data_IF_924714851837
#
_entry.id   IF_924714851837
#
_cell.length_a   1.000
_cell.length_b   1.000
_cell.length_c   1.000
_cell.angle_alpha   90.00
_cell.angle_beta   90.00
_cell.angle_gamma   90.00
#
_symmetry.space_group_name_H-M   'P 1'
#
loop_
_entity.id
_entity.type
_entity.pdbx_description
1 polymer ?
#
# COMPACT_ATOMS: atom_id res chain seq x y z
N UNK A 1 -0.07 29.88 -5.96
CA UNK A 1 0.49 28.47 -5.74
C UNK A 1 -0.76 27.80 -4.69
N UNK A 2 -1.21 26.73 -5.49
CA UNK A 2 -2.43 26.24 -5.18
C UNK A 2 -1.72 25.32 -3.95
N UNK A 3 -2.06 25.56 -2.37
CA UNK A 3 -1.62 24.23 -1.56
C UNK A 3 -2.03 23.47 -1.59
N UNK A 4 -1.80 22.18 -2.16
CA UNK A 4 -1.90 21.28 -2.29
C UNK A 4 -1.53 20.39 -1.05
N UNK A 5 -2.60 19.75 -0.39
CA UNK A 5 -2.07 18.76 0.75
C UNK A 5 -1.76 17.70 0.39
N UNK A 6 -0.75 17.09 0.61
CA UNK A 6 0.08 15.86 0.45
C UNK A 6 -0.38 14.90 1.51
N UNK A 7 -0.93 13.60 1.66
CA UNK A 7 -0.56 12.45 2.58
C UNK A 7 -0.43 11.37 1.89
N UNK A 8 0.33 10.60 3.41
CA UNK A 8 0.43 9.28 2.91
C UNK A 8 -0.26 8.29 4.15
N UNK A 9 -1.03 6.94 3.43
CA UNK A 9 -1.35 5.93 4.10
C UNK A 9 -0.40 4.66 3.68
N UNK A 10 -0.29 3.93 5.07
CA UNK A 10 -0.15 2.48 4.49
C UNK A 10 -1.10 1.61 4.73
N UNK A 11 -1.51 0.91 3.80
CA UNK A 11 -2.12 -0.07 3.77
C UNK A 11 -1.45 -1.32 3.61
N UNK A 12 -1.91 -1.97 5.31
CA UNK A 12 -1.13 -3.39 5.07
C UNK A 12 -1.91 -4.64 4.42
N UNK A 13 -1.42 -5.84 4.32
CA UNK A 13 -1.96 -6.45 3.55
C UNK A 13 -3.63 -7.48 4.89
N UNK A 14 -2.98 -7.39 5.48
CA UNK A 14 -3.72 -7.73 6.78
C UNK A 14 -3.68 -6.81 8.01
N UNK A 15 -4.59 -6.55 8.54
CA UNK A 15 -5.49 -5.50 9.58
C UNK A 15 -3.93 -5.94 10.80
N UNK A 16 -3.88 -4.46 10.97
CA UNK A 16 -2.69 -4.23 12.90
C UNK A 16 -3.29 -4.76 13.85
N UNK A 17 -3.92 -5.78 14.33
CA UNK A 17 -4.32 -6.11 15.58
C UNK A 17 -4.10 -6.36 16.67
N UNK A 18 -4.11 -6.25 18.19
CA UNK A 18 -3.24 -6.80 18.91
C UNK A 18 -3.09 -8.34 18.85
N UNK A 19 -3.58 -9.17 18.20
CA UNK A 19 -3.34 -10.41 17.70
C UNK A 19 -2.68 -10.62 16.41
N UNK A 20 -2.05 -9.83 15.94
CA UNK A 20 -1.32 -9.92 14.37
C UNK A 20 -1.06 -10.83 14.16
N UNK A 21 0.05 -11.83 15.11
CA UNK A 21 0.82 -12.44 14.75
C UNK A 21 -0.22 -14.04 14.45
N UNK A 22 -1.37 -14.28 15.40
CA UNK A 22 -2.34 -15.22 14.91
C UNK A 22 -3.19 -14.63 13.53
N UNK A 23 -3.67 -13.36 13.58
CA UNK A 23 -4.29 -13.32 12.76
C UNK A 23 -3.65 -13.71 11.43
N UNK A 24 -2.55 -13.28 11.34
CA UNK A 24 -1.28 -13.72 9.75
C UNK A 24 -0.87 -15.01 9.58
N UNK A 25 -1.27 -15.50 10.87
CA UNK A 25 -0.94 -17.19 10.72
C UNK A 25 -2.15 -17.33 9.90
N UNK A 26 -3.49 -17.51 10.32
CA UNK A 26 -4.36 -17.56 9.86
C UNK A 26 -4.58 -17.29 8.41
N UNK A 27 -4.01 -16.05 7.90
CA UNK A 27 -4.14 -15.77 6.64
C UNK A 27 -3.69 -16.62 5.88
N UNK A 28 -2.04 -16.43 6.18
CA UNK A 28 -0.89 -17.17 5.60
C UNK A 28 -1.52 -19.21 5.27
N UNK A 29 -2.14 -19.50 6.33
CA UNK A 29 -2.79 -20.93 5.96
C UNK A 29 -3.96 -20.76 5.24
N UNK A 30 -5.06 -19.62 5.20
CA UNK A 30 -6.20 -20.03 4.55
C UNK A 30 -5.80 -19.65 2.76
N UNK A 31 -4.61 -18.87 2.51
CA UNK A 31 -3.74 -18.88 1.23
C UNK A 31 -2.92 -19.80 0.51
N UNK A 32 -2.49 -20.81 1.61
CA UNK A 32 -1.53 -21.54 1.29
C UNK A 32 -1.75 -22.63 -0.57
N UNK A 33 -2.62 -23.06 -0.26
CA UNK A 33 -3.29 -23.80 -1.61
C UNK A 33 -3.28 -22.84 -2.86
N UNK A 34 -3.01 -21.50 -2.97
CA UNK A 34 -3.45 -20.53 -3.58
C UNK A 34 -2.02 -20.25 -3.71
N UNK A 35 -1.11 -19.99 -2.79
CA UNK A 35 -0.08 -19.62 -3.14
C UNK A 35 0.67 -20.60 -3.52
N UNK A 36 0.64 -21.89 -3.19
CA UNK A 36 1.48 -22.95 -3.96
C UNK A 36 1.16 -23.08 -5.76
N UNK A 37 0.11 -22.62 -5.78
CA UNK A 37 -0.58 -22.58 -7.55
C UNK A 37 0.07 -21.63 -8.07
N UNK A 38 -0.06 -20.39 -7.53
CA UNK A 38 0.64 -19.43 -8.01
C UNK A 38 2.25 -19.20 -7.74
N UNK A 39 3.04 -20.30 -6.85
CA UNK A 39 4.44 -20.78 -6.87
C UNK A 39 4.68 -19.41 -6.43
N UNK A 40 4.38 -18.59 -5.26
CA UNK A 40 4.84 -16.89 -4.76
C UNK A 40 3.41 -16.97 -3.39
N UNK A 41 4.54 -16.37 -2.13
CA UNK A 41 3.81 -16.34 -1.33
C UNK A 41 2.79 -14.58 -1.53
N UNK A 42 1.54 -14.87 -1.70
CA UNK A 42 0.24 -13.95 -1.40
C UNK A 42 0.21 -12.83 -0.08
N UNK A 43 0.80 -13.00 0.62
CA UNK A 43 0.06 -11.97 1.60
C UNK A 43 1.44 -12.09 2.78
N UNK A 44 1.57 -10.31 3.54
CA UNK A 44 3.23 -10.26 3.85
C UNK A 44 3.35 -8.86 3.31
N UNK A 45 3.94 -8.11 4.38
CA UNK A 45 4.71 -6.85 4.04
C UNK A 45 5.20 -6.26 2.62
N UNK A 46 5.64 -7.55 2.14
CA UNK A 46 6.12 -7.49 0.53
C UNK A 46 5.17 -7.35 -0.59
N UNK A 47 3.97 -7.29 0.51
CA UNK A 47 2.69 -7.29 -0.88
C UNK A 47 1.70 -6.26 -0.20
N UNK A 48 2.17 -5.27 1.17
CA UNK A 48 1.74 -4.36 1.38
C UNK A 48 2.04 -2.55 0.68
N UNK A 49 0.86 -1.96 0.60
CA UNK A 49 0.77 -0.82 -0.33
C UNK A 49 0.85 0.46 0.46
N UNK A 50 1.83 1.47 -0.20
CA UNK A 50 2.35 3.01 0.42
C UNK A 50 1.51 3.57 -1.14
N UNK A 51 0.04 4.47 -0.32
CA UNK A 51 -0.53 4.98 -0.95
C UNK A 51 -0.52 6.50 -0.67
N UNK A 52 -0.20 7.17 -1.76
CA UNK A 52 -0.34 9.01 -1.76
C UNK A 52 -1.51 9.26 -1.97
N UNK A 53 -1.71 10.35 -1.40
CA UNK A 53 -3.31 11.20 -1.56
C UNK A 53 -2.71 12.28 -2.10
N UNK A 54 -3.31 13.29 -2.84
CA UNK A 54 -3.02 14.90 -3.24
C UNK A 54 -5.00 14.96 -2.60
N UNK A 55 -4.78 15.94 -1.82
CA UNK A 55 -6.37 16.78 -1.61
C UNK A 55 -7.16 15.60 -1.15
N UNK A 56 -6.62 14.66 -0.70
CA UNK A 56 -7.44 13.25 -0.29
C UNK A 56 -8.00 12.39 -1.61
N UNK A 57 -7.50 12.44 -2.48
CA UNK A 57 -7.58 12.00 -4.23
C UNK A 57 -6.52 10.62 -3.84
N UNK A 58 -6.85 9.23 -4.19
CA UNK A 58 -5.87 8.63 -5.00
C UNK A 58 -4.37 9.53 -5.94
N UNK A 59 -3.14 9.52 -5.81
CA UNK A 59 -2.52 10.27 -6.71
C UNK A 59 -2.46 9.36 -7.78
N UNK A 60 -1.93 8.10 -7.23
CA UNK A 60 -1.64 7.23 -8.88
C UNK A 60 -3.24 7.27 -10.06
N UNK A 61 -4.16 7.46 -9.58
CA UNK A 61 -5.36 7.53 -10.46
C UNK A 61 -5.72 9.52 -10.90
N UNK A 62 -5.59 10.17 -9.88
CA UNK A 62 -6.19 11.49 -10.41
C UNK A 62 -5.03 12.39 -10.39
N UNK A 63 -4.04 12.44 -10.21
CA UNK A 63 -2.48 13.53 -10.15
C UNK A 63 -2.75 13.83 -11.38
N UNK A 64 -2.40 15.49 -11.52
CA UNK A 64 -1.90 16.13 -12.86
C UNK A 64 -0.75 15.79 -13.28
N UNK A 65 -0.23 15.66 -14.49
CA UNK A 65 1.25 15.00 -14.44
C UNK A 65 2.41 15.63 -14.05
N UNK A 66 2.17 16.99 -13.52
CA UNK A 66 2.73 18.13 -12.21
C UNK A 66 2.83 17.75 -11.39
N UNK A 67 1.94 17.47 -10.82
CA UNK A 67 1.88 16.95 -9.42
C UNK A 67 2.57 15.50 -9.32
N UNK A 68 2.19 14.60 -10.26
CA UNK A 68 2.92 13.62 -10.00
C UNK A 68 4.50 13.50 -10.04
N UNK A 69 5.23 14.44 -11.12
CA UNK A 69 6.38 14.68 -10.91
C UNK A 69 7.03 15.47 -9.93
N UNK A 70 6.36 16.51 -9.05
CA UNK A 70 6.36 17.20 -8.22
C UNK A 70 6.75 15.93 -6.63
N UNK A 71 5.77 14.89 -6.68
CA UNK A 71 5.24 14.13 -5.84
C UNK A 71 6.77 12.98 -5.95
N UNK A 72 7.29 12.72 -7.01
CA UNK A 72 8.46 12.04 -7.53
C UNK A 72 9.71 12.55 -7.67
N UNK A 73 9.55 13.55 -7.38
CA UNK A 73 10.82 14.54 -7.12
C UNK A 73 11.26 14.58 -5.83
N UNK A 74 10.18 14.87 -4.89
CA UNK A 74 10.12 14.78 -3.47
C UNK A 74 10.24 13.72 -2.47
N UNK A 75 9.48 12.94 -2.73
CA UNK A 75 10.37 11.46 -2.55
C UNK A 75 11.54 10.69 -2.93
N UNK A 76 12.23 10.99 -3.59
CA UNK A 76 13.51 10.85 -4.42
C UNK A 76 14.67 12.04 -3.60
N UNK A 77 14.28 13.12 -3.28
CA UNK A 77 14.79 14.19 -2.76
C UNK A 77 15.14 13.98 -1.34
#
# INVERSE_FOLDING_TARGET
>A
ATNSKVDMVYKSTIDITPNFKDDFREDLKKRMNKDILRKFTTSGPHRDHIIFRINGEDSSKFASQGESKSLVLSIKS
#
